data_IF_820716743911
#
_entry.id   IF_820716743911
#
_cell.length_a   1.000
_cell.length_b   1.000
_cell.length_c   1.000
_cell.angle_alpha   90.00
_cell.angle_beta   90.00
_cell.angle_gamma   90.00
#
_symmetry.space_group_name_H-M   'P 1'
#
loop_
_entity.id
_entity.type
_entity.pdbx_description
1 polymer ?
#
# COMPACT_ATOMS: atom_id res chain seq x y z
N UNK A 1 -20.14 28.43 -31.66
CA UNK A 1 -19.77 27.09 -32.95
C UNK A 1 -20.53 26.05 -31.65
N UNK A 2 -21.73 25.20 -31.81
CA UNK A 2 -22.01 23.98 -31.14
C UNK A 2 -21.34 22.94 -31.08
N UNK A 3 -21.00 22.83 -30.91
CA UNK A 3 -20.04 21.28 -30.06
C UNK A 3 -20.82 19.98 -30.77
N UNK A 4 -21.72 19.92 -31.18
CA UNK A 4 -22.78 18.93 -31.98
C UNK A 4 -22.91 19.06 -33.40
N UNK A 5 -22.24 20.17 -33.64
CA UNK A 5 -22.02 20.32 -35.31
C UNK A 5 -20.71 20.19 -35.67
N UNK A 6 -20.03 19.42 -34.92
CA UNK A 6 -18.54 18.93 -35.67
C UNK A 6 -18.54 17.62 -36.14
N UNK A 7 -18.16 16.83 -37.20
CA UNK A 7 -18.13 15.75 -37.52
C UNK A 7 -17.48 14.75 -36.29
N UNK A 8 -17.66 13.59 -35.95
CA UNK A 8 -17.55 12.87 -35.31
C UNK A 8 -16.32 12.39 -35.04
N UNK A 9 -15.43 12.83 -36.20
CA UNK A 9 -14.06 12.49 -36.06
C UNK A 9 -13.70 13.33 -35.08
N UNK A 10 -13.94 14.71 -35.41
CA UNK A 10 -12.76 15.82 -34.66
C UNK A 10 -13.57 15.85 -33.23
N UNK A 11 -14.95 15.13 -32.65
CA UNK A 11 -15.41 15.01 -31.37
C UNK A 11 -14.46 13.93 -30.74
N UNK A 12 -13.96 12.74 -31.79
CA UNK A 12 -13.04 11.85 -30.89
C UNK A 12 -11.59 12.39 -30.66
N UNK A 13 -10.94 13.03 -31.69
CA UNK A 13 -10.11 13.50 -31.69
C UNK A 13 -10.07 14.48 -30.31
N UNK A 14 -10.96 15.73 -29.83
CA UNK A 14 -11.05 16.61 -28.75
C UNK A 14 -11.02 15.34 -27.42
N UNK A 15 -12.06 14.67 -27.36
CA UNK A 15 -11.99 13.53 -26.03
C UNK A 15 -10.77 12.99 -25.90
N UNK A 16 -9.43 12.07 -26.89
CA UNK A 16 -8.13 11.56 -27.11
C UNK A 16 -7.52 12.99 -26.23
N UNK A 17 -7.62 13.82 -26.69
CA UNK A 17 -7.13 15.22 -25.99
C UNK A 17 -7.28 15.42 -24.82
N UNK A 18 -8.21 14.58 -23.98
CA UNK A 18 -8.11 14.83 -22.57
C UNK A 18 -6.94 14.75 -22.03
N UNK A 19 -6.48 15.50 -20.69
CA UNK A 19 -5.63 15.32 -19.97
C UNK A 19 -6.02 13.82 -18.42
N UNK A 20 -7.20 13.19 -18.88
CA UNK A 20 -7.74 12.66 -17.80
C UNK A 20 -9.03 11.89 -17.56
N UNK A 21 -9.32 10.83 -17.05
CA UNK A 21 -10.20 10.52 -17.21
C UNK A 21 -11.50 10.76 -16.48
N UNK A 22 -11.11 11.67 -15.33
CA UNK A 22 -12.34 12.29 -14.76
C UNK A 22 -13.02 13.18 -15.94
N UNK A 23 -11.69 14.16 -16.43
CA UNK A 23 -12.42 15.16 -17.86
C UNK A 23 -13.35 14.17 -18.59
N UNK A 24 -12.59 12.98 -19.30
CA UNK A 24 -13.44 12.25 -20.05
C UNK A 24 -14.67 11.60 -19.37
N UNK A 25 -14.82 11.46 -18.26
CA UNK A 25 -16.44 11.14 -17.49
C UNK A 25 -16.98 12.35 -17.95
N UNK A 26 -16.66 13.56 -17.03
CA UNK A 26 -17.53 14.67 -17.33
C UNK A 26 -17.90 14.84 -18.66
N UNK A 27 -16.90 14.74 -19.55
CA UNK A 27 -17.38 15.29 -21.16
C UNK A 27 -18.34 14.04 -21.76
N UNK A 28 -18.41 13.11 -21.33
CA UNK A 28 -19.32 12.21 -21.94
C UNK A 28 -20.94 12.07 -21.06
N UNK A 29 -20.80 12.92 -19.96
CA UNK A 29 -21.78 13.29 -19.16
C UNK A 29 -22.40 14.55 -19.57
N UNK A 30 -21.89 15.57 -20.18
CA UNK A 30 -22.57 16.55 -20.76
C UNK A 30 -23.48 16.86 -21.76
N UNK A 31 -23.57 16.25 -22.67
CA UNK A 31 -24.07 15.58 -23.67
C UNK A 31 -24.01 14.52 -24.97
N UNK A 32 -25.66 14.26 -25.01
CA UNK A 32 -25.48 12.95 -25.70
C UNK A 32 -24.51 12.96 -27.14
N UNK A 33 -24.11 13.68 -27.91
CA UNK A 33 -22.92 14.36 -29.07
C UNK A 33 -22.07 13.56 -28.54
N UNK A 34 -21.14 13.88 -27.32
CA UNK A 34 -19.85 13.51 -26.97
C UNK A 34 -20.60 12.09 -26.34
N UNK A 35 -21.03 11.43 -25.80
CA UNK A 35 -21.65 10.37 -25.23
C UNK A 35 -21.32 9.52 -26.37
N UNK A 36 -22.34 9.40 -27.77
CA UNK A 36 -22.24 8.66 -28.71
C UNK A 36 -20.46 9.31 -29.54
N UNK A 37 -19.94 9.47 -29.34
CA UNK A 37 -18.45 9.40 -30.18
C UNK A 37 -17.52 8.77 -29.10
N UNK A 38 -17.64 8.88 -27.71
CA UNK A 38 -16.95 7.93 -27.03
C UNK A 38 -17.34 6.09 -27.06
N UNK A 39 -19.10 6.30 -27.15
CA UNK A 39 -19.43 4.99 -27.65
C UNK A 39 -19.20 4.26 -28.95
N UNK A 40 -18.65 4.96 -29.76
CA UNK A 40 -17.99 4.04 -31.17
C UNK A 40 -17.27 3.45 -30.78
N UNK A 41 -17.23 2.33 -31.51
CA UNK A 41 -15.59 1.78 -31.26
C UNK A 41 -14.84 1.74 -32.81
N UNK A 42 -13.54 1.73 -32.33
CA UNK A 42 -13.22 1.83 -31.30
C UNK A 42 -12.89 2.28 -30.17
N UNK A 43 -13.15 2.61 -28.74
CA UNK A 43 -13.40 3.52 -27.74
C UNK A 43 -11.68 3.43 -27.04
N UNK A 44 -11.10 2.11 -27.38
CA UNK A 44 -10.03 2.09 -26.73
C UNK A 44 -9.06 2.99 -27.15
N UNK A 45 -9.25 3.78 -28.11
CA UNK A 45 -8.07 4.83 -28.91
C UNK A 45 -8.04 6.00 -28.27
N UNK A 46 -9.38 6.42 -27.58
CA UNK A 46 -9.62 7.63 -26.81
C UNK A 46 -8.94 7.18 -25.10
N UNK A 47 -9.09 6.12 -24.97
CA UNK A 47 -8.65 5.89 -23.26
C UNK A 47 -7.07 5.70 -23.46
N UNK A 48 -6.97 4.64 -24.40
CA UNK A 48 -4.78 5.09 -24.72
C UNK A 48 -4.62 6.07 -24.96
N UNK A 49 -4.90 7.17 -25.48
CA UNK A 49 -4.47 8.91 -25.98
C UNK A 49 -4.44 9.46 -24.39
N UNK A 50 -5.72 9.17 -23.49
CA UNK A 50 -5.42 9.24 -22.34
C UNK A 50 -4.51 9.29 -21.44
N UNK A 51 -4.33 8.01 -21.00
CA UNK A 51 -3.40 7.11 -20.40
C UNK A 51 -2.06 8.02 -21.07
N UNK A 52 -1.04 7.45 -22.23
CA UNK A 52 -0.15 8.56 -22.60
C UNK A 52 0.13 9.82 -21.85
N UNK A 53 -1.00 9.84 -22.06
CA UNK A 53 -1.17 11.62 -21.65
C UNK A 53 -0.80 11.98 -20.49
N UNK A 54 -1.37 10.96 -19.49
CA UNK A 54 -1.51 10.78 -18.09
C UNK A 54 -0.10 10.69 -17.09
N UNK A 55 0.86 9.44 -18.14
CA UNK A 55 2.07 8.73 -17.09
C UNK A 55 2.93 8.60 -18.31
N UNK A 56 2.91 9.21 -19.37
CA UNK A 56 4.06 9.24 -20.37
C UNK A 56 4.44 7.65 -20.52
N UNK A 57 4.88 7.58 -22.26
CA UNK A 57 5.21 6.56 -22.76
C UNK A 57 6.34 5.65 -21.89
N UNK A 58 7.09 6.17 -21.03
CA UNK A 58 7.99 5.42 -20.55
C UNK A 58 7.72 4.80 -19.13
N UNK A 59 6.70 4.83 -18.89
CA UNK A 59 5.92 3.94 -17.42
C UNK A 59 4.17 3.42 -18.00
N UNK A 60 4.15 3.45 -19.09
CA UNK A 60 2.75 3.05 -20.08
C UNK A 60 2.70 1.64 -19.75
N UNK A 61 3.78 0.76 -19.94
CA UNK A 61 4.18 -0.89 -19.85
C UNK A 61 3.67 -1.26 -18.41
N UNK A 62 4.16 -0.64 -17.76
CA UNK A 62 3.73 -1.22 -16.11
C UNK A 62 2.60 -0.27 -15.18
N UNK A 63 2.18 0.44 -15.95
CA UNK A 63 0.84 0.85 -15.77
C UNK A 63 -0.59 0.10 -16.11
N UNK A 64 0.06 -0.71 -17.63
CA UNK A 64 -0.84 -1.37 -17.96
C UNK A 64 -1.43 -2.62 -17.43
N UNK A 65 -0.08 -3.01 -16.81
CA UNK A 65 0.22 -4.39 -16.32
C UNK A 65 -0.38 -4.49 -14.96
N UNK A 66 -0.41 -3.04 -14.38
CA UNK A 66 -0.96 -2.86 -12.93
C UNK A 66 -2.52 -2.84 -12.98
N UNK A 67 -2.96 -2.06 -14.27
CA UNK A 67 -4.48 -2.36 -14.84
C UNK A 67 -4.94 -3.78 -14.74
N UNK A 68 -3.89 -4.80 -15.32
CA UNK A 68 -4.77 -5.94 -16.05
C UNK A 68 -4.55 -6.91 -14.82
N UNK A 69 -3.34 -6.52 -13.80
CA UNK A 69 -3.35 -7.39 -12.12
C UNK A 69 -4.68 -7.30 -11.67
N UNK A 70 -4.92 -5.93 -11.46
CA UNK A 70 -5.97 -5.55 -10.67
C UNK A 70 -7.27 -6.34 -10.88
N UNK A 71 -7.44 -6.89 -11.94
CA UNK A 71 -8.71 -7.69 -12.40
C UNK A 71 -8.59 -8.98 -12.96
N UNK A 72 -7.40 -9.65 -11.80
CA UNK A 72 -7.42 -11.05 -11.59
C UNK A 72 -8.21 -11.32 -10.39
N UNK A 73 -8.88 -12.77 -11.16
CA UNK A 73 -9.75 -13.45 -9.82
C UNK A 73 -9.08 -13.32 -8.52
N UNK A 74 -9.54 -12.94 -7.38
CA UNK A 74 -8.70 -13.26 -6.02
C UNK A 74 -8.01 -14.49 -6.10
N UNK A 75 -7.20 -14.72 -5.47
CA UNK A 75 -6.78 -16.28 -4.71
C UNK A 75 -6.56 -17.40 -5.61
N UNK A 76 -6.14 -16.98 -7.15
CA UNK A 76 -5.97 -18.05 -7.86
C UNK A 76 -4.47 -18.29 -8.13
N UNK A 77 -3.52 -18.98 -7.78
CA UNK A 77 -2.67 -19.03 -7.68
C UNK A 77 -1.78 -19.41 -9.56
N UNK A 78 -2.84 -20.67 -10.00
CA UNK A 78 -2.67 -20.80 -11.56
C UNK A 78 -3.23 -19.36 -12.20
N UNK A 79 -4.16 -18.19 -11.72
CA UNK A 79 -4.19 -17.12 -12.46
C UNK A 79 -2.95 -16.24 -11.95
N UNK A 80 -2.62 -16.44 -11.16
CA UNK A 80 -0.95 -15.35 -11.33
C UNK A 80 0.34 -16.30 -11.80
N UNK A 81 0.46 -17.38 -12.43
CA UNK A 81 1.06 -18.08 -12.89
C UNK A 81 1.35 -17.67 -14.72
N UNK A 82 -0.06 -17.59 -14.68
CA UNK A 82 -0.69 -17.74 -16.26
C UNK A 82 0.06 -15.61 -16.37
N UNK A 83 -0.63 -15.40 -15.43
CA UNK A 83 -0.23 -13.73 -15.59
C UNK A 83 1.19 -13.32 -15.71
N UNK A 84 2.23 -13.88 -14.92
CA UNK A 84 3.52 -13.74 -14.54
C UNK A 84 4.00 -13.96 -16.18
N UNK A 85 3.63 -15.30 -16.86
CA UNK A 85 4.13 -16.12 -18.25
C UNK A 85 3.56 -14.99 -19.12
N UNK A 86 2.41 -14.59 -19.52
CA UNK A 86 1.70 -13.53 -20.07
C UNK A 86 2.49 -12.37 -20.70
N UNK A 87 2.49 -11.23 -18.89
CA UNK A 87 2.80 -10.14 -18.91
C UNK A 87 4.03 -10.02 -18.54
N UNK A 88 4.94 -10.73 -17.74
CA UNK A 88 6.44 -10.42 -17.14
C UNK A 88 7.31 -10.95 -18.16
N UNK A 89 7.02 -12.28 -18.63
CA UNK A 89 8.22 -13.36 -19.34
C UNK A 89 7.70 -13.00 -20.52
N UNK A 90 6.42 -13.01 -21.17
CA UNK A 90 6.39 -12.69 -22.45
C UNK A 90 6.31 -11.47 -23.31
N UNK A 91 6.08 -10.40 -22.08
CA UNK A 91 6.10 -8.94 -22.36
C UNK A 91 5.01 -8.42 -23.03
N UNK A 92 3.26 -9.53 -22.85
CA UNK A 92 2.35 -9.25 -24.25
C UNK A 92 1.01 -8.17 -23.14
N UNK A 93 1.83 -7.00 -23.69
CA UNK A 93 0.69 -5.93 -23.53
C UNK A 93 -0.61 -5.49 -24.62
N UNK A 94 -1.95 -6.23 -24.42
CA UNK A 94 -3.32 -5.60 -24.67
C UNK A 94 -3.79 -4.53 -24.15
N UNK A 95 -3.79 -3.80 -25.33
CA UNK A 95 -4.96 -2.61 -25.42
C UNK A 95 -6.29 -2.88 -24.02
N UNK A 96 -6.32 -1.57 -23.07
CA UNK A 96 -7.35 -1.80 -22.01
C UNK A 96 -8.66 -1.43 -22.52
N UNK A 97 -9.30 -2.27 -22.54
CA UNK A 97 -10.65 -2.37 -22.73
C UNK A 97 -11.68 -2.33 -21.55
N UNK A 98 -11.65 -1.24 -20.78
CA UNK A 98 -12.56 -1.40 -19.63
C UNK A 98 -14.20 -0.27 -19.59
N UNK A 99 -14.56 -0.08 -18.28
CA UNK A 99 -15.63 0.61 -18.13
C UNK A 99 -14.70 1.70 -17.62
N UNK A 100 -15.02 3.44 -18.09
CA UNK A 100 -15.05 4.19 -17.31
C UNK A 100 -14.49 4.22 -15.87
N UNK A 101 -15.34 3.69 -15.50
CA UNK A 101 -15.11 3.37 -13.21
C UNK A 101 -13.75 2.92 -13.35
N UNK A 102 -13.69 1.93 -13.97
CA UNK A 102 -12.28 1.00 -13.71
C UNK A 102 -10.71 2.17 -14.49
N UNK A 103 -11.35 3.33 -15.12
CA UNK A 103 -10.05 3.91 -15.34
C UNK A 103 -9.84 5.09 -14.71
N UNK A 104 -11.44 5.78 -13.73
CA UNK A 104 -11.20 6.13 -12.95
C UNK A 104 -10.40 5.73 -11.54
N UNK A 105 -10.26 4.15 -11.53
CA UNK A 105 -9.48 3.60 -10.18
C UNK A 105 -8.17 3.63 -10.96
N UNK A 106 -8.35 3.46 -12.29
CA UNK A 106 -6.86 3.65 -12.84
C UNK A 106 -6.04 5.18 -12.08
N UNK A 107 -7.25 6.18 -12.84
CA UNK A 107 -6.00 7.25 -12.32
C UNK A 107 -6.08 8.12 -11.00
N UNK A 108 -7.42 7.33 -9.70
CA UNK A 108 -6.60 7.21 -8.16
C UNK A 108 -5.42 6.93 -7.69
N UNK A 109 -5.15 5.91 -8.79
CA UNK A 109 -3.79 4.96 -8.64
C UNK A 109 -2.50 5.50 -8.67
N UNK A 110 -2.68 6.08 -10.04
CA UNK A 110 -1.94 7.08 -10.81
C UNK A 110 -1.34 8.14 -9.85
N UNK A 111 -2.05 8.93 -9.14
CA UNK A 111 -2.42 9.79 -8.82
C UNK A 111 -1.33 9.67 -7.27
N UNK A 112 -1.50 8.65 -6.63
CA UNK A 112 -0.90 7.92 -5.71
C UNK A 112 0.52 7.68 -6.03
N UNK A 113 0.49 7.48 -7.67
CA UNK A 113 1.77 6.88 -7.81
C UNK A 113 2.90 8.55 -7.93
N UNK A 114 2.16 9.22 -8.58
CA UNK A 114 2.63 10.46 -8.65
C UNK A 114 3.35 10.93 -7.28
N UNK A 115 2.32 10.98 -6.36
CA UNK A 115 3.03 11.67 -5.56
C UNK A 115 3.72 11.19 -4.30
N UNK A 116 3.72 9.75 -4.44
CA UNK A 116 5.08 8.47 -3.65
C UNK A 116 5.64 8.76 -4.35
N UNK A 117 6.33 9.29 -5.77
CA UNK A 117 7.14 9.31 -6.56
C UNK A 117 7.89 10.06 -6.04
N UNK A 118 7.49 11.57 -6.25
CA UNK A 118 7.68 12.69 -6.02
C UNK A 118 8.33 12.53 -4.26
N UNK A 119 7.61 12.33 -3.48
CA UNK A 119 7.76 12.12 -2.61
C UNK A 119 9.19 11.24 -1.75
N UNK A 120 9.29 10.32 -2.55
CA UNK A 120 10.57 9.54 -2.41
C UNK A 120 11.55 9.96 -2.64
N UNK A 121 11.52 11.04 -3.86
CA UNK A 121 12.87 11.51 -4.81
C UNK A 121 13.00 12.22 -3.86
N UNK A 122 12.39 13.20 -3.24
CA UNK A 122 12.47 14.52 -2.51
C UNK A 122 13.43 13.54 -1.28
N UNK A 123 13.06 13.02 -0.15
CA UNK A 123 13.26 11.82 0.42
C UNK A 123 14.99 11.80 0.25
N UNK A 124 15.00 11.21 -0.84
CA UNK A 124 16.41 10.56 -1.23
C UNK A 124 17.49 11.54 -1.43
N UNK A 125 16.96 12.90 -1.73
CA UNK A 125 17.89 13.93 -2.38
C UNK A 125 18.76 14.82 -0.81
N UNK A 126 17.07 14.77 -0.11
CA UNK A 126 17.43 15.39 1.31
C UNK A 126 18.44 14.41 1.92
N UNK A 127 18.23 13.38 2.11
CA UNK A 127 19.69 12.61 2.84
C UNK A 127 20.75 12.80 2.01
N UNK A 128 20.80 13.35 0.74
CA UNK A 128 22.08 13.32 0.15
C UNK A 128 22.82 14.49 0.51
N UNK A 129 21.85 15.86 0.61
CA UNK A 129 22.03 16.94 1.55
C UNK A 129 23.00 16.84 2.69
N UNK A 130 21.96 16.38 3.39
CA UNK A 130 22.50 16.54 4.74
C UNK A 130 23.48 15.48 5.53
N UNK A 131 24.12 14.85 4.29
CA UNK A 131 25.14 13.98 4.67
C UNK A 131 26.54 14.90 4.18
N UNK A 132 26.51 15.94 3.85
CA UNK A 132 27.72 16.99 4.04
C UNK A 132 28.82 17.29 2.80
N UNK A 133 28.90 15.59 2.14
CA UNK A 133 29.81 15.32 1.18
C UNK A 133 29.94 15.37 0.21
N UNK A 134 28.44 16.05 -0.50
CA UNK A 134 28.68 16.73 -2.13
C UNK A 134 28.69 18.14 -2.31
N UNK A 135 29.76 18.46 -3.60
CA UNK A 135 29.94 19.58 -3.98
C UNK A 135 29.40 20.06 -4.48
N UNK A 136 27.99 20.94 -4.28
CA UNK A 136 27.07 22.51 -4.14
C UNK A 136 26.34 22.12 -5.73
N UNK A 137 26.36 20.70 -6.46
CA UNK A 137 25.65 21.14 -7.12
C UNK A 137 24.42 19.31 -7.21
N UNK A 138 24.33 19.22 -6.13
CA UNK A 138 23.04 17.76 -6.11
C UNK A 138 22.04 17.90 -5.92
N UNK A 139 21.49 19.41 -5.35
CA UNK A 139 19.88 19.58 -5.25
C UNK A 139 19.29 19.93 -6.47
N UNK A 140 19.46 19.45 -7.92
CA UNK A 140 18.67 19.48 -9.15
C UNK A 140 17.31 18.36 -8.75
N UNK A 141 16.39 18.86 -8.91
CA UNK A 141 15.20 18.04 -9.68
C UNK A 141 15.60 17.00 -10.09
N UNK A 142 14.92 15.80 -9.76
CA UNK A 142 14.84 14.32 -10.13
C UNK A 142 14.34 14.80 -11.94
N UNK A 143 15.08 14.24 -12.96
CA UNK A 143 14.69 14.53 -14.06
C UNK A 143 13.58 13.33 -14.47
N UNK A 144 12.77 13.58 -15.58
CA UNK A 144 11.69 12.86 -16.05
C UNK A 144 12.15 10.93 -15.96
N UNK A 145 13.05 10.81 -16.55
CA UNK A 145 13.41 9.57 -16.53
C UNK A 145 13.85 8.73 -15.12
N UNK A 146 14.41 9.30 -14.21
CA UNK A 146 14.62 9.44 -13.01
C UNK A 146 12.86 9.09 -12.40
N UNK A 147 11.95 10.21 -12.27
CA UNK A 147 11.15 9.77 -11.69
C UNK A 147 10.21 8.90 -12.65
N UNK A 148 10.52 8.69 -13.78
CA UNK A 148 9.93 7.12 -14.54
C UNK A 148 10.10 6.12 -14.07
N UNK A 149 11.81 5.80 -13.85
CA UNK A 149 11.99 4.46 -12.85
C UNK A 149 11.17 4.39 -11.73
N UNK A 150 11.29 5.38 -10.75
CA UNK A 150 10.79 5.26 -9.36
C UNK A 150 8.95 5.06 -9.86
N UNK A 151 8.89 5.52 -10.27
CA UNK A 151 6.87 4.97 -10.99
C UNK A 151 7.02 3.80 -11.30
N UNK A 152 7.36 3.59 -12.53
CA UNK A 152 7.61 1.86 -12.41
C UNK A 152 8.04 0.88 -11.73
N UNK A 153 8.70 1.50 -10.46
CA UNK A 153 8.62 0.45 -9.59
C UNK A 153 8.02 0.44 -8.40
N UNK A 154 6.68 1.51 -8.41
CA UNK A 154 5.97 1.38 -8.03
C UNK A 154 4.95 0.93 -8.26
N UNK A 155 4.55 0.21 -9.54
CA UNK A 155 3.92 -0.20 -10.28
C UNK A 155 4.45 -1.71 -10.40
N UNK A 156 5.34 -1.78 -10.44
CA UNK A 156 5.58 -3.41 -9.97
C UNK A 156 5.50 -3.61 -8.71
N UNK A 157 5.36 -3.02 -7.85
CA UNK A 157 4.90 -3.30 -6.53
C UNK A 157 3.54 -3.39 -6.22
N UNK A 158 2.51 -2.47 -6.70
CA UNK A 158 1.36 -2.85 -6.96
C UNK A 158 0.90 -4.15 -8.16
N UNK A 159 1.69 -4.19 -8.67
CA UNK A 159 1.61 -5.58 -9.46
C UNK A 159 1.56 -6.82 -8.82
N UNK A 160 2.66 -6.77 -8.02
CA UNK A 160 3.02 -7.85 -6.89
C UNK A 160 2.18 -7.49 -5.80
N UNK A 161 1.32 -6.46 -5.38
CA UNK A 161 -0.16 -6.84 -4.11
C UNK A 161 -1.09 -7.42 -5.25
N UNK A 162 -1.49 -7.08 -6.55
CA UNK A 162 -2.53 -7.60 -7.31
C UNK A 162 -2.36 -9.39 -7.65
N UNK A 163 -1.25 -9.88 -7.84
CA UNK A 163 -1.16 -10.75 -7.69
C UNK A 163 -1.16 -11.65 -6.32
N UNK A 164 -0.22 -11.48 -4.92
CA UNK A 164 -0.36 -12.25 -3.98
C UNK A 164 -1.44 -11.44 -2.51
N UNK A 165 -2.38 -10.38 -2.90
CA UNK A 165 -3.33 -10.21 -2.29
C UNK A 165 -4.19 -11.26 -2.07
N UNK A 166 -4.37 -11.73 -0.88
CA UNK A 166 -5.32 -12.69 -0.29
C UNK A 166 -6.09 -11.96 0.83
N UNK A 167 -7.60 -12.16 0.87
CA UNK A 167 -8.66 -11.66 1.78
C UNK A 167 -8.39 -12.61 3.14
N UNK A 168 -8.21 -13.93 2.94
CA UNK A 168 -7.98 -15.40 3.47
C UNK A 168 -6.81 -15.79 3.77
N UNK A 169 -6.20 -16.33 5.06
CA UNK A 169 -5.05 -16.68 5.09
C UNK A 169 -4.99 -18.24 4.35
N UNK A 170 -6.07 -18.89 3.87
CA UNK A 170 -5.73 -20.34 4.08
C UNK A 170 -5.10 -20.99 3.42
N UNK A 171 -4.73 -20.66 2.68
CA UNK A 171 -3.44 -21.32 1.84
C UNK A 171 -2.11 -20.01 1.78
N UNK A 172 -0.70 -20.45 2.20
CA UNK A 172 0.81 -19.97 2.17
C UNK A 172 0.50 -19.60 0.52
N UNK A 173 1.77 -18.74 0.39
CA UNK A 173 1.95 -18.61 -1.42
C UNK A 173 3.23 -19.44 -1.02
N UNK A 174 3.63 -20.64 -2.39
CA UNK A 174 4.84 -21.37 -2.27
C UNK A 174 6.14 -20.39 -2.32
N UNK A 175 7.10 -20.07 -1.97
CA UNK A 175 8.04 -19.49 -2.00
C UNK A 175 8.82 -19.47 -3.75
N UNK A 176 8.87 -20.76 -4.09
CA UNK A 176 8.94 -20.07 -5.91
C UNK A 176 8.07 -19.49 -6.43
N UNK A 177 6.58 -19.51 -6.27
CA UNK A 177 5.79 -18.75 -6.65
C UNK A 177 6.02 -17.08 -6.91
N UNK A 178 6.42 -16.82 -5.39
CA UNK A 178 6.86 -15.44 -4.79
C UNK A 178 8.06 -15.04 -5.48
N UNK A 179 9.18 -15.83 -5.40
CA UNK A 179 10.71 -15.52 -6.17
C UNK A 179 10.16 -15.83 -7.80
N UNK A 180 9.01 -17.01 -8.42
CA UNK A 180 8.95 -16.40 -9.89
C UNK A 180 8.46 -14.91 -10.61
N UNK A 181 7.77 -14.25 -9.94
CA UNK A 181 7.68 -12.52 -10.11
C UNK A 181 8.58 -12.06 -9.83
N UNK A 182 10.28 -11.92 -8.95
CA UNK A 182 11.14 -11.58 -8.78
C UNK A 182 12.09 -11.50 -10.25
N UNK A 183 12.25 -12.86 -10.71
CA UNK A 183 13.08 -13.34 -11.62
C UNK A 183 12.67 -13.01 -12.83
N UNK A 184 11.50 -12.45 -13.25
CA UNK A 184 11.32 -11.75 -14.24
C UNK A 184 12.41 -10.34 -14.22
N UNK A 185 12.42 -9.86 -13.25
CA UNK A 185 13.17 -8.35 -13.31
C UNK A 185 15.13 -8.54 -13.05
N UNK A 186 15.72 -7.47 -13.86
CA UNK A 186 17.13 -7.45 -13.66
C UNK A 186 17.41 -7.33 -12.16
N UNK A 187 18.79 -7.24 -11.21
CA UNK A 187 18.89 -7.25 -10.10
C UNK A 187 18.62 -6.03 -9.74
N UNK A 188 19.14 -4.89 -10.27
CA UNK A 188 19.02 -3.61 -10.28
C UNK A 188 17.36 -3.09 -10.39
N UNK A 189 16.77 -3.40 -11.04
CA UNK A 189 15.24 -3.07 -10.85
C UNK A 189 14.49 -3.94 -9.88
N UNK A 190 14.93 -5.01 -8.87
CA UNK A 190 14.38 -5.43 -7.61
C UNK A 190 15.00 -4.83 -6.36
N UNK A 191 16.47 -4.05 -6.69
CA UNK A 191 16.96 -3.37 -6.03
C UNK A 191 16.12 -1.77 -6.00
N UNK A 192 15.68 -1.42 -7.19
CA UNK A 192 14.09 -0.38 -7.05
C UNK A 192 13.28 -1.19 -5.94
N UNK A 193 12.55 -1.94 -6.28
CA UNK A 193 11.48 -2.88 -5.50
C UNK A 193 11.96 -2.66 -4.31
N UNK A 194 13.21 -3.18 -3.90
CA UNK A 194 13.54 -3.14 -2.72
C UNK A 194 13.41 -1.67 -1.90
N UNK A 195 14.33 -0.71 -2.51
CA UNK A 195 14.24 0.50 -2.25
C UNK A 195 12.30 1.26 -1.77
N UNK A 196 11.47 1.22 -2.82
CA UNK A 196 10.18 1.23 -2.68
C UNK A 196 9.69 0.65 -1.48
N UNK A 197 9.77 -0.62 -1.64
CA UNK A 197 9.72 -1.18 -0.41
C UNK A 197 10.22 -1.21 1.12
N UNK A 198 11.19 -0.59 1.12
CA UNK A 198 11.94 0.48 2.26
C UNK A 198 11.34 1.67 2.89
N UNK A 199 10.61 2.18 1.64
CA UNK A 199 10.42 3.91 1.73
C UNK A 199 8.67 3.91 2.33
N UNK A 200 8.08 2.90 1.28
CA UNK A 200 6.61 2.50 2.00
C UNK A 200 6.40 2.10 3.13
N UNK A 201 7.55 1.60 3.98
CA UNK A 201 7.53 0.74 5.46
C UNK A 201 7.87 2.30 6.14
N UNK A 202 8.73 3.25 5.98
CA UNK A 202 9.18 4.34 6.29
C UNK A 202 7.81 5.35 6.47
N UNK A 203 6.85 5.02 5.35
CA UNK A 203 5.90 6.68 5.72
C UNK A 203 5.07 6.09 5.80
N UNK A 204 4.56 4.93 6.10
CA UNK A 204 3.01 4.29 6.80
C UNK A 204 3.53 3.59 8.28
N UNK A 205 4.29 3.06 8.63
CA UNK A 205 4.90 2.52 10.16
C UNK A 205 4.46 3.83 10.90
N UNK A 206 4.74 5.15 11.19
CA UNK A 206 4.42 5.90 12.23
C UNK A 206 3.06 6.10 12.24
N UNK A 207 1.70 6.21 11.27
CA UNK A 207 0.68 5.83 11.46
C UNK A 207 0.18 4.37 12.25
N UNK A 208 0.54 3.55 11.40
CA UNK A 208 0.38 2.10 12.15
C UNK A 208 0.86 2.07 13.85
N UNK A 209 1.83 2.33 13.81
CA UNK A 209 2.53 2.50 15.79
C UNK A 209 1.48 3.12 16.24
N UNK A 210 1.21 4.08 16.01
CA UNK A 210 0.34 5.24 17.03
C UNK A 210 -0.58 4.26 17.28
N UNK A 211 -1.68 3.59 15.97
CA UNK A 211 -2.62 2.65 16.20
C UNK A 211 -2.32 1.39 17.17
N UNK A 212 -1.36 1.30 17.23
CA UNK A 212 -0.92 -0.04 17.69
C UNK A 212 -0.69 0.24 19.47
N UNK A 213 -0.25 1.39 19.70
CA UNK A 213 0.51 2.19 20.45
C UNK A 213 -0.83 2.34 21.55
N UNK A 214 -2.54 2.56 21.02
CA UNK A 214 -3.08 3.27 21.81
C UNK A 214 -4.47 2.64 21.68
N UNK A 215 -4.32 1.94 20.21
CA UNK A 215 -5.68 1.30 20.60
C UNK A 215 -6.08 0.24 21.05
N UNK A 216 -7.22 -0.13 22.03
CA UNK A 216 -7.93 -1.12 23.17
C UNK A 216 -7.94 -2.56 22.58
N UNK A 217 -8.49 -2.10 21.71
CA UNK A 217 -8.86 -3.89 20.34
C UNK A 217 -7.54 -4.15 20.19
N UNK A 218 -6.82 -3.72 19.36
CA UNK A 218 -5.35 -4.27 19.07
C UNK A 218 -4.33 -4.36 20.19
N UNK A 219 -4.59 -3.34 21.22
CA UNK A 219 -3.68 -4.43 22.42
C UNK A 219 -4.15 -5.38 23.22
N UNK A 220 -5.60 -5.45 22.99
CA UNK A 220 -5.91 -6.88 23.25
C UNK A 220 -5.88 -8.00 22.78
N UNK A 221 -5.63 -7.51 21.08
CA UNK A 221 -5.47 -8.44 19.82
C UNK A 221 -3.41 -8.85 19.99
N UNK A 222 -2.85 -8.33 21.02
CA UNK A 222 -1.22 -7.88 21.02
C UNK A 222 -0.46 -7.29 19.44
N UNK A 223 -1.79 -6.37 18.87
CA UNK A 223 -1.03 -6.09 17.29
C UNK A 223 0.32 -5.14 18.09
N UNK A 224 1.23 -6.15 17.84
CA UNK A 224 2.93 -5.75 17.39
C UNK A 224 3.72 -4.06 16.87
N UNK A 225 3.81 -3.48 17.36
CA UNK A 225 4.67 -2.46 16.24
C UNK A 225 5.43 -2.67 15.28
N UNK A 226 4.94 -1.88 14.19
CA UNK A 226 5.93 -2.01 13.27
C UNK A 226 7.21 -1.59 13.28
N UNK A 227 8.17 -2.14 13.89
CA UNK A 227 9.60 -1.95 14.60
C UNK A 227 10.18 -2.36 13.11
N UNK A 228 9.89 -3.74 12.75
CA UNK A 228 11.04 -3.98 11.52
C UNK A 228 9.87 -4.29 10.36
N UNK A 229 10.48 -4.21 8.86
CA UNK A 229 9.82 -4.64 7.89
C UNK A 229 9.36 -5.90 8.27
N UNK A 230 10.10 -6.69 8.66
CA UNK A 230 9.62 -8.68 8.93
C UNK A 230 8.33 -8.58 9.71
N UNK A 231 7.26 -7.55 10.14
CA UNK A 231 6.37 -7.65 11.41
C UNK A 231 5.00 -7.86 10.60
N UNK A 232 4.85 -9.15 10.76
CA UNK A 232 3.76 -9.59 10.23
C UNK A 232 2.15 -8.82 9.80
N UNK A 233 2.00 -8.58 10.85
CA UNK A 233 0.79 -7.49 11.25
C UNK A 233 0.99 -6.12 10.14
N UNK A 234 2.09 -5.95 9.68
CA UNK A 234 2.61 -4.82 9.02
C UNK A 234 3.01 -4.67 7.76
N UNK A 235 2.80 -6.10 7.51
CA UNK A 235 2.93 -7.16 5.68
C UNK A 235 1.97 -6.95 5.18
N UNK A 236 0.72 -7.21 6.36
CA UNK A 236 -0.74 -7.05 5.85
C UNK A 236 -1.14 -5.82 5.45
N UNK A 237 -0.35 -4.74 6.13
CA UNK A 237 -0.96 -3.66 5.28
C UNK A 237 -0.26 -2.69 4.08
N UNK A 238 0.60 -3.54 3.58
CA UNK A 238 1.91 -3.41 2.46
C UNK A 238 1.15 -4.00 1.62
N UNK A 239 0.59 -5.34 1.98
CA UNK A 239 -0.05 -5.84 0.77
C UNK A 239 -1.22 -5.81 0.63
N UNK A 240 -1.88 -4.21 0.78
CA UNK A 240 -3.14 -3.56 0.07
C UNK A 240 -3.07 -2.68 -0.86
N UNK A 241 -1.77 -2.45 -1.37
CA UNK A 241 -1.67 -1.93 -2.43
C UNK A 241 -1.19 -0.38 -2.17
N UNK A 242 -0.75 0.52 -2.85
CA UNK A 242 -0.48 1.89 -2.73
C UNK A 242 -1.35 2.86 -2.31
N UNK A 243 -2.62 2.80 -2.74
CA UNK A 243 -3.97 3.72 -2.65
C UNK A 243 -3.92 3.79 -1.07
N UNK A 244 -3.86 2.30 -0.26
CA UNK A 244 -4.00 1.94 0.87
C UNK A 244 -2.91 2.90 1.70
N UNK A 245 -1.71 2.12 0.79
CA UNK A 245 -0.59 2.93 1.86
C UNK A 245 -0.59 4.51 1.61
N UNK A 246 -0.96 5.46 0.61
CA UNK A 246 -0.84 6.44 0.71
C UNK A 246 -1.73 6.89 1.59
N UNK A 247 -2.88 6.15 1.85
CA UNK A 247 -3.74 6.67 2.72
C UNK A 247 -3.33 6.55 4.50
N UNK A 248 -2.66 5.41 4.36
CA UNK A 248 -2.64 5.61 5.79
C UNK A 248 -1.52 6.74 6.12
N UNK A 249 -0.41 6.87 5.48
CA UNK A 249 0.68 7.51 5.37
C UNK A 249 0.32 9.23 5.49
N UNK A 250 -0.65 9.92 4.73
CA UNK A 250 -1.29 11.46 4.72
C UNK A 250 -2.29 11.39 6.07
N UNK A 251 -2.38 10.01 6.83
CA UNK A 251 -3.30 10.41 8.07
C UNK A 251 -3.01 11.41 9.22
N UNK A 252 -3.16 12.43 9.18
CA UNK A 252 -2.60 13.49 10.16
C UNK A 252 -3.21 12.73 11.69
N UNK A 253 -4.77 12.79 11.91
CA UNK A 253 -5.16 12.55 13.20
C UNK A 253 -5.22 10.92 13.52
N UNK A 254 -4.95 10.79 14.92
CA UNK A 254 -5.53 9.20 15.07
C UNK A 254 -6.95 8.44 14.59
N UNK A 255 -8.06 9.84 14.70
CA UNK A 255 -9.07 8.99 14.23
C UNK A 255 -8.89 8.84 12.29
N UNK A 256 -8.64 9.40 11.92
CA UNK A 256 -8.39 9.38 10.56
C UNK A 256 -7.16 8.01 10.20
N UNK A 257 -6.02 7.91 11.27
CA UNK A 257 -5.20 6.47 11.02
C UNK A 257 -5.78 5.37 11.58
N UNK A 258 -6.46 5.31 12.45
CA UNK A 258 -7.64 4.38 12.94
C UNK A 258 -8.74 3.99 11.79
N UNK A 259 -9.74 5.16 11.19
CA UNK A 259 -10.17 4.58 10.67
C UNK A 259 -9.74 3.53 9.11
N UNK A 260 -8.43 4.61 8.72
CA UNK A 260 -7.78 3.41 7.50
C UNK A 260 -7.16 2.26 7.45
N UNK A 261 -7.32 2.04 9.58
CA UNK A 261 -6.41 0.59 10.26
C UNK A 261 -7.32 -0.32 10.33
N UNK A 262 -8.49 0.15 10.56
CA UNK A 262 -9.73 -0.32 11.33
C UNK A 262 -10.16 -1.34 9.99
N UNK A 263 -10.12 -2.38 9.79
CA UNK A 263 -10.46 -3.43 8.97
C UNK A 263 -11.00 -4.34 9.79
N UNK A 264 -12.09 -4.83 8.92
CA UNK A 264 -12.80 -6.34 10.16
C UNK A 264 -11.77 -7.73 10.11
N UNK A 265 -10.62 -7.61 9.51
CA UNK A 265 -9.32 -8.51 9.38
C UNK A 265 -8.18 -8.02 9.41
N UNK A 266 -7.61 -8.16 10.27
CA UNK A 266 -6.14 -7.77 10.39
C UNK A 266 -5.31 -9.82 9.76
N UNK A 267 -4.98 -9.29 8.61
CA UNK A 267 -4.57 -10.14 7.59
C UNK A 267 -3.08 -9.87 8.17
N UNK A 268 -2.90 -10.30 8.96
CA UNK A 268 -1.47 -10.78 9.33
C UNK A 268 -0.61 -11.91 8.18
N UNK A 269 0.51 -11.69 7.83
CA UNK A 269 1.37 -11.96 6.65
C UNK A 269 2.39 -12.36 6.78
N UNK A 270 2.81 -13.69 6.97
CA UNK A 270 4.28 -14.10 6.71
C UNK A 270 4.20 -14.34 5.44
N UNK A 271 5.13 -13.54 4.85
CA UNK A 271 5.95 -14.10 3.25
C UNK A 271 5.10 -12.95 2.26
N UNK A 272 5.51 -11.52 2.28
CA UNK A 272 5.30 -10.65 1.60
C UNK A 272 6.18 -10.42 0.70
N UNK A 273 6.43 -8.96 0.27
CA UNK A 273 7.75 -8.72 -0.76
C UNK A 273 9.25 -8.47 0.06
N UNK A 274 9.28 -8.27 1.12
CA UNK A 274 10.39 -8.62 1.58
C UNK A 274 10.98 -9.75 1.50
N UNK A 275 10.41 -10.84 2.08
CA UNK A 275 10.95 -12.34 1.78
C UNK A 275 10.72 -12.67 0.39
N UNK A 276 10.24 -12.24 -0.95
CA UNK A 276 10.03 -12.71 -2.16
C UNK A 276 11.70 -12.27 -2.71
N UNK A 277 11.97 -10.79 -2.48
CA UNK A 277 13.78 -10.07 -2.78
C UNK A 277 14.78 -11.03 -2.24
N UNK A 278 13.94 -11.21 -0.68
CA UNK A 278 15.39 -11.93 -0.57
C UNK A 278 15.66 -13.76 -1.02
N UNK A 279 14.53 -13.94 -1.25
CA UNK A 279 14.41 -15.47 -1.85
C UNK A 279 14.97 -15.66 -3.22
N UNK A 280 15.00 -14.41 -3.80
CA UNK A 280 14.97 -14.48 -5.06
C UNK A 280 16.80 -14.28 -5.33
N UNK A 281 17.46 -14.43 -4.35
CA UNK A 281 18.98 -13.80 -4.29
C UNK A 281 19.26 -15.11 -4.12
N UNK A 282 18.74 -15.82 -3.23
CA UNK A 282 19.18 -17.26 -2.61
C UNK A 282 18.21 -18.35 -3.94
N UNK A 283 17.52 -18.48 -4.50
CA UNK A 283 17.09 -19.54 -5.73
C UNK A 283 17.82 -19.21 -7.16
N UNK A 284 19.10 -18.08 -7.03
CA UNK A 284 19.28 -18.44 -8.38
C UNK A 284 20.50 -19.75 -8.39
N UNK A 285 21.19 -20.34 -9.16
CA UNK A 285 22.12 -21.09 -9.55
C UNK A 285 23.67 -20.06 -9.02
N UNK A 286 23.47 -20.91 -7.62
CA UNK A 286 24.78 -20.42 -7.06
C UNK A 286 25.70 -20.43 -7.37
N UNK A 287 26.29 -18.85 -8.25
CA UNK A 287 27.93 -19.37 -8.35
C UNK A 287 28.62 -19.14 -7.32
N UNK A 288 29.60 -19.68 -7.41
CA UNK A 288 31.07 -19.82 -6.38
C UNK A 288 31.79 -18.52 -6.62
N UNK A 289 31.67 -17.74 -7.59
CA UNK A 289 32.58 -16.42 -8.03
C UNK A 289 31.82 -15.59 -7.21
N UNK A 290 32.70 -14.14 -7.14
CA UNK A 290 31.95 -12.84 -7.26
C UNK A 290 31.56 -11.97 -8.72
N UNK A 291 30.96 -11.38 -8.38
CA UNK A 291 31.01 -10.57 -9.72
C UNK A 291 31.81 -9.73 -10.59
N UNK A 292 32.73 -9.69 -10.00
CA UNK A 292 34.12 -8.94 -10.30
C UNK A 292 35.07 -10.38 -10.79
N UNK A 293 34.89 -11.38 -10.96
CA UNK A 293 35.14 -12.67 -11.42
C UNK A 293 34.15 -12.96 -12.58
N UNK A 294 33.14 -13.00 -12.95
CA UNK A 294 32.69 -13.07 -13.92
C UNK A 294 32.51 -12.95 -15.21
N UNK A 295 32.69 -14.13 -16.01
CA UNK A 295 33.02 -13.90 -17.73
C UNK A 295 31.69 -13.56 -18.13
N UNK A 296 32.04 -13.43 -19.43
CA UNK A 296 30.64 -12.61 -20.35
C UNK A 296 29.53 -13.89 -20.13
N UNK A 297 29.94 -15.11 -20.07
CA UNK A 297 29.00 -15.84 -20.49
C UNK A 297 28.40 -16.32 -18.70
N UNK A 298 28.81 -16.12 -17.77
CA UNK A 298 28.64 -15.85 -16.42
C UNK A 298 27.24 -14.79 -16.03
N UNK A 299 27.51 -13.82 -17.08
CA UNK A 299 26.69 -12.78 -16.97
C UNK A 299 25.83 -12.57 -17.27
N UNK A 300 25.37 -13.37 -19.10
CA UNK A 300 24.24 -14.10 -19.18
C UNK A 300 23.63 -14.63 -18.49
N UNK A 301 24.03 -15.78 -17.93
CA UNK A 301 23.29 -16.80 -17.20
C UNK A 301 23.17 -16.31 -15.95
N UNK A 302 24.04 -15.09 -14.79
CA UNK A 302 23.29 -14.74 -13.63
C UNK A 302 22.74 -13.63 -13.54
N UNK A 303 22.58 -12.66 -14.63
CA UNK A 303 22.45 -11.26 -14.60
C UNK A 303 21.52 -11.05 -15.75
N UNK A 304 20.14 -11.21 -14.89
CA UNK A 304 18.70 -11.51 -16.18
C UNK A 304 18.71 -9.62 -16.99
N UNK A 305 18.70 -10.21 -18.00
CA UNK A 305 18.31 -8.87 -19.03
C UNK A 305 17.06 -7.98 -18.10
N UNK A 306 17.31 -6.78 -18.37
CA UNK A 306 16.22 -5.52 -18.01
C UNK A 306 14.54 -6.44 -18.30
N UNK A 307 13.70 -5.57 -17.49
CA UNK A 307 12.28 -6.21 -18.34
C UNK A 307 12.19 -4.49 -19.08
N UNK A 308 12.40 -3.04 -18.50
CA UNK A 308 12.45 -2.00 -18.91
C UNK A 308 14.06 -2.10 -19.73
N UNK A 309 13.76 -1.64 -21.31
CA UNK A 309 15.41 -1.00 -22.01
C UNK A 309 15.28 0.28 -21.63
N UNK A 310 16.39 0.85 -20.17
CA UNK A 310 16.46 1.83 -19.84
C UNK A 310 17.76 2.37 -20.87
N UNK A 311 17.58 3.44 -21.75
CA UNK A 311 18.57 4.20 -22.27
C UNK A 311 19.87 4.44 -21.78
N UNK A 312 19.54 4.93 -20.25
CA UNK A 312 20.62 5.28 -19.39
C UNK A 312 20.84 4.69 -18.13
N UNK A 313 22.58 3.91 -18.20
CA UNK A 313 23.01 2.70 -17.73
C UNK A 313 23.29 3.21 -16.23
N UNK A 314 22.94 4.43 -15.14
CA UNK A 314 23.54 4.80 -14.35
C UNK A 314 22.49 3.80 -13.01
N UNK A 315 21.28 3.06 -13.24
CA UNK A 315 21.04 2.09 -12.61
C UNK A 315 21.85 0.38 -12.52
N UNK A 316 21.79 0.24 -14.03
CA UNK A 316 22.98 -1.10 -13.44
C UNK A 316 24.14 -1.43 -12.99
N UNK A 317 25.15 0.02 -13.46
CA UNK A 317 26.49 1.07 -13.31
C UNK A 317 26.58 0.93 -11.85
N UNK A 318 25.33 1.90 -11.17
CA UNK A 318 25.54 2.20 -9.76
C UNK A 318 25.56 0.28 -8.63
N UNK A 319 24.82 -0.15 -9.59
CA UNK A 319 24.02 -1.29 -8.80
C UNK A 319 25.70 -2.67 -8.95
N UNK A 320 26.34 -2.53 -10.43
CA UNK A 320 27.34 -3.50 -10.38
C UNK A 320 28.72 -2.93 -9.51
N UNK A 321 29.23 -1.98 -9.51
CA UNK A 321 29.69 -1.16 -8.45
C UNK A 321 29.66 -1.19 -7.18
N UNK A 322 28.42 -1.08 -6.35
CA UNK A 322 28.29 -1.92 -5.66
C UNK A 322 28.26 -2.78 -4.89
N UNK A 323 28.64 -3.47 -5.63
CA UNK A 323 27.91 -5.96 -5.84
C UNK A 323 29.20 -6.54 -6.47
N UNK A 324 29.92 -5.73 -6.68
CA UNK A 324 31.43 -6.32 -7.29
C UNK A 324 32.19 -7.71 -6.39
N UNK A 325 32.05 -7.66 -4.92
CA UNK A 325 32.79 -8.35 -4.57
C UNK A 325 31.50 -9.56 -3.57
N UNK A 326 30.40 -9.08 -4.10
CA UNK A 326 29.17 -10.60 -3.76
C UNK A 326 28.98 -11.36 -4.58
N UNK A 327 28.71 -12.71 -4.41
CA UNK A 327 28.16 -13.79 -4.45
C UNK A 327 26.58 -13.23 -5.45
N UNK A 328 25.95 -13.98 -6.26
CA UNK A 328 24.96 -14.14 -6.54
C UNK A 328 24.40 -14.02 -5.53
N UNK A 329 24.14 -14.68 -4.62
CA UNK A 329 22.75 -14.79 -3.69
C UNK A 329 23.41 -13.63 -2.69
N UNK A 330 24.14 -12.51 -3.16
CA UNK A 330 23.88 -11.09 -2.39
C UNK A 330 23.59 -10.21 -3.47
N UNK A 331 23.05 -10.33 -4.73
CA UNK A 331 23.16 -9.44 -5.54
C UNK A 331 21.77 -8.50 -5.54
N UNK A 332 20.75 -8.76 -4.83
CA UNK A 332 19.23 -8.22 -4.22
C UNK A 332 19.64 -8.40 -3.02
N UNK A 333 18.44 -7.26 -2.40
CA UNK A 333 17.72 -6.64 -0.96
C UNK A 333 18.58 -7.29 0.28
N UNK A 334 19.80 -7.16 -0.07
CA UNK A 334 20.69 -7.17 1.14
C UNK A 334 21.06 -6.10 2.21
N UNK A 335 20.49 -6.51 3.48
CA UNK A 335 20.71 -5.88 5.03
C UNK A 335 21.90 -4.42 5.01
N UNK A 336 22.98 -4.67 4.21
CA UNK A 336 24.28 -3.96 4.39
C UNK A 336 24.02 -2.78 3.54
N UNK A 337 22.84 -3.11 2.20
CA UNK A 337 22.90 -1.94 1.41
C UNK A 337 21.74 -1.21 1.67
N UNK A 338 20.96 -1.14 2.97
CA UNK A 338 19.77 -0.61 3.51
C UNK A 338 19.98 0.83 2.99
N UNK A 339 21.32 1.79 3.45
CA UNK A 339 21.42 3.09 3.12
C UNK A 339 21.61 3.39 2.17
N UNK A 340 22.15 2.41 1.25
CA UNK A 340 22.42 2.86 -0.67
C UNK A 340 20.97 3.04 -1.09
N UNK A 341 20.19 2.12 -0.58
CA UNK A 341 18.56 2.44 -0.88
C UNK A 341 17.49 3.57 -0.64
N UNK A 342 17.72 4.01 1.03
CA UNK A 342 17.23 5.25 1.45
C UNK A 342 17.92 6.48 0.67
N UNK A 343 19.11 5.98 -0.37
CA UNK A 343 19.58 6.94 -1.28
C UNK A 343 18.96 7.30 -2.65
N UNK A 344 18.57 6.02 -2.71
CA UNK A 344 17.55 5.69 -4.18
C UNK A 344 18.82 5.36 -4.91
N UNK A 345 19.76 4.73 -4.69
CA UNK A 345 21.04 4.82 -5.11
C UNK A 345 21.21 3.80 -6.88
N UNK A 346 20.14 3.21 -7.28
CA UNK A 346 19.60 2.51 -8.85
C UNK A 346 18.23 3.20 -9.13
N UNK A 347 18.49 4.78 -8.92
CA UNK A 347 17.36 5.04 -9.37
C UNK A 347 17.70 6.55 -10.32
N UNK A 348 18.49 7.20 -10.26
CA UNK A 348 19.33 8.05 -10.58
C UNK A 348 19.84 7.67 -12.08
N UNK A 349 19.92 9.05 -12.98
CA UNK A 349 20.97 8.93 -14.56
C UNK A 349 22.29 8.87 -14.32
N UNK A 350 22.84 8.08 -14.96
CA UNK A 350 24.30 7.97 -15.00
C UNK A 350 25.18 9.76 -14.26
N UNK A 351 24.68 10.37 -14.47
CA UNK A 351 25.43 12.01 -14.46
C UNK A 351 25.39 12.03 -13.19
N UNK A 352 24.30 11.67 -12.29
CA UNK A 352 23.81 12.06 -10.75
C UNK A 352 24.79 11.01 -9.88
N UNK A 353 24.24 9.71 -10.58
CA UNK A 353 25.06 8.67 -10.01
C UNK A 353 26.60 8.76 -9.66
N UNK A 354 27.21 9.29 -10.65
CA UNK A 354 29.08 9.80 -10.91
C UNK A 354 29.02 11.30 -10.09
N UNK A 355 28.45 11.80 -9.93
CA UNK A 355 28.03 13.17 -8.82
C UNK A 355 28.17 12.79 -7.93
N UNK A 356 27.10 11.81 -7.45
CA UNK A 356 26.87 10.94 -6.00
C UNK A 356 27.74 10.07 -5.39
N UNK A 357 28.85 9.78 -6.13
CA UNK A 357 29.99 8.70 -5.87
C UNK A 357 31.47 9.18 -5.69
N UNK A 358 31.50 8.86 -4.13
CA UNK A 358 31.40 7.84 -3.69
C UNK A 358 30.47 7.94 -2.93
N UNK A 359 29.21 6.74 -2.56
CA UNK A 359 28.21 7.27 -2.14
C UNK A 359 28.17 7.76 -0.48
N UNK A 360 27.49 8.69 -0.13
CA UNK A 360 27.84 9.10 1.20
C UNK A 360 27.64 8.22 1.93
N UNK A 361 28.53 7.73 3.16
CA UNK A 361 28.86 7.25 3.95
C UNK A 361 26.91 7.13 4.80
N UNK A 362 26.92 5.64 5.71
CA UNK A 362 25.59 6.15 6.73
C UNK A 362 25.52 6.74 7.53
N UNK A 363 24.89 8.26 7.71
CA UNK A 363 24.92 9.39 8.96
C UNK A 363 24.70 7.57 10.18
N UNK A 364 25.64 7.68 11.02
CA UNK A 364 25.44 7.18 12.50
C UNK A 364 23.80 6.97 12.59
N UNK A 365 23.54 5.84 12.73
CA UNK A 365 21.61 6.22 13.11
C UNK A 365 21.63 6.91 14.10
N UNK A 366 20.50 8.25 14.19
CA UNK A 366 20.37 8.51 15.08
C UNK A 366 19.53 7.81 15.54
N UNK A 367 19.81 6.48 16.64
CA UNK A 367 19.08 5.73 17.16
C UNK A 367 17.81 6.34 17.01
N UNK A 368 16.51 5.53 16.58
CA UNK A 368 15.44 5.93 17.09
C UNK A 368 15.28 5.48 18.16
N UNK A 369 15.60 5.46 19.58
CA UNK A 369 15.60 5.57 20.45
C UNK A 369 16.41 4.58 20.98
N UNK A 370 17.46 5.08 21.84
CA UNK A 370 18.12 4.25 22.46
C UNK A 370 17.14 3.67 23.78
N UNK A 371 16.52 3.04 23.81
CA UNK A 371 15.35 2.01 24.53
C UNK A 371 16.36 0.81 23.73
N UNK A 372 17.14 -0.04 24.59
CA UNK A 372 17.19 -1.69 24.82
C UNK A 372 15.99 -1.96 24.63
N UNK A 373 16.23 -3.04 23.64
CA UNK A 373 15.05 -3.78 22.84
C UNK A 373 13.88 -4.30 23.90
N UNK A 374 14.58 -5.19 25.27
CA UNK A 374 14.03 -5.53 26.20
C UNK A 374 13.12 -4.55 27.02
N UNK A 375 13.55 -3.40 27.07
CA UNK A 375 13.11 -2.25 27.73
C UNK A 375 12.07 -1.61 27.10
N UNK A 376 11.87 -1.59 25.96
CA UNK A 376 10.49 -1.46 25.05
C UNK A 376 9.74 -2.81 25.04
N UNK A 377 10.11 -4.09 25.12
CA UNK A 377 9.27 -5.11 24.87
C UNK A 377 8.08 -5.74 26.34
N UNK A 378 8.91 -4.95 27.58
CA UNK A 378 8.35 -4.88 28.85
C UNK A 378 7.34 -4.02 29.06
N UNK A 379 7.53 -2.40 28.38
CA UNK A 379 6.34 -1.58 28.11
C UNK A 379 5.13 -1.96 27.68
N UNK A 380 5.66 -2.66 26.47
CA UNK A 380 4.67 -3.04 25.33
C UNK A 380 3.80 -4.53 26.22
N UNK A 381 4.22 -4.98 26.67
CA UNK A 381 3.75 -6.10 27.71
C UNK A 381 2.90 -5.03 28.21
N UNK A 382 2.81 -4.29 29.38
CA UNK A 382 2.27 -3.71 30.12
C UNK A 382 1.01 -2.99 29.79
N UNK A 383 1.48 -2.09 28.37
CA UNK A 383 0.55 -1.33 27.71
C UNK A 383 -0.88 -2.72 27.25
N UNK A 384 -0.56 -4.00 26.66
CA UNK A 384 -1.23 -4.74 26.24
C UNK A 384 -2.39 -5.52 27.09
N UNK A 385 -1.61 -5.76 28.59
CA UNK A 385 -2.29 -6.86 29.74
C UNK A 385 -3.63 -5.20 30.20
N UNK A 386 -3.08 -4.00 30.19
CA UNK A 386 -3.99 -2.60 30.84
C UNK A 386 -4.99 -2.74 29.76
N UNK A 387 -4.65 -2.94 28.36
CA UNK A 387 -5.85 -2.64 27.09
C UNK A 387 -6.65 -3.83 27.53
N UNK A 388 -6.23 -4.72 27.34
CA UNK A 388 -7.00 -6.58 27.28
C UNK A 388 -8.25 -6.15 28.65
N UNK A 389 -7.85 -5.74 30.10
CA UNK A 389 -8.35 -5.58 30.76
C UNK A 389 -9.22 -4.44 30.87
N UNK A 390 -9.60 -3.35 30.03
CA UNK A 390 -10.42 -2.59 29.75
C UNK A 390 -11.04 -3.28 28.71
N UNK A 391 -10.55 -3.78 27.46
CA UNK A 391 -11.69 -4.36 26.68
C UNK A 391 -12.43 -5.41 27.41
N UNK A 392 -12.10 -6.54 28.20
CA UNK A 392 -12.74 -7.62 28.66
C UNK A 392 -13.71 -6.94 29.14
N UNK A 393 -13.91 -5.35 30.04
CA UNK A 393 -14.98 -4.64 30.88
C UNK A 393 -15.94 -3.85 29.56
N UNK A 394 -15.97 -4.26 28.11
CA UNK A 394 -16.48 -3.64 27.55
C UNK A 394 -15.78 -2.35 26.60
N UNK A 395 -14.44 -1.86 27.54
CA UNK A 395 -14.43 -0.49 26.63
C UNK A 395 -13.79 -0.70 25.40
N UNK A 396 -13.32 0.29 24.64
CA UNK A 396 -13.37 0.14 23.32
C UNK A 396 -12.38 1.82 23.14
N UNK A 397 -11.60 1.73 21.52
CA UNK A 397 -11.26 3.47 21.37
C UNK A 397 -10.00 3.06 21.53
N UNK A 398 -9.48 4.63 22.21
CA UNK A 398 -8.22 4.82 22.23
C UNK A 398 -7.78 4.89 24.08
N UNK A 399 -6.69 4.30 24.10
CA UNK A 399 -5.94 5.09 25.82
C UNK A 399 -4.38 4.89 25.66
N UNK A 400 -3.96 5.48 26.73
CA UNK A 400 -2.68 5.98 27.23
C UNK A 400 -2.82 5.70 28.65
N UNK A 401 -1.13 5.19 29.19
CA UNK A 401 -0.85 5.51 30.39
C UNK A 401 -1.55 6.24 31.50
N UNK A 402 -1.83 7.63 30.96
CA UNK A 402 -1.99 8.75 31.74
C UNK A 402 -3.13 9.20 31.37
N UNK A 403 -3.58 9.17 30.44
CA UNK A 403 -5.25 8.98 29.65
C UNK A 403 -6.26 8.31 29.36
N UNK A 404 -7.37 8.25 30.22
CA UNK A 404 -8.03 7.41 29.95
C UNK A 404 -9.71 8.04 29.32
N UNK A 405 -9.82 9.29 28.74
CA UNK A 405 -10.69 9.83 28.42
C UNK A 405 -11.45 9.99 27.12
N UNK A 406 -11.02 9.03 26.42
CA UNK A 406 -11.29 8.75 25.07
C UNK A 406 -11.58 7.39 25.52
N UNK A 407 -11.68 6.45 26.41
CA UNK A 407 -12.40 5.40 26.48
C UNK A 407 -13.78 5.24 26.08
N UNK A 408 -14.46 4.37 25.01
CA UNK A 408 -15.95 4.10 24.70
C UNK A 408 -16.02 2.84 25.55
N UNK A 409 -17.46 3.26 26.31
CA UNK A 409 -18.05 2.28 27.09
C UNK A 409 -19.40 2.22 26.31
N UNK A 410 -19.51 0.69 25.36
CA UNK A 410 -21.02 0.84 24.49
C UNK A 410 -22.39 0.20 25.77
N UNK A 411 -21.79 -0.39 26.16
CA UNK A 411 -23.02 -1.00 27.00
C UNK A 411 -23.45 0.08 28.29
N UNK A 412 -22.56 1.28 28.58
CA UNK A 412 -22.68 2.39 29.59
C UNK A 412 -23.51 3.49 28.80
N UNK A 413 -23.00 4.09 27.43
CA UNK A 413 -24.14 4.92 26.20
C UNK A 413 -25.44 4.14 26.29
N UNK A 414 -25.74 2.62 26.11
CA UNK A 414 -26.45 1.96 25.74
C UNK A 414 -27.43 2.12 27.03
N UNK A 415 -26.85 1.76 28.23
CA UNK A 415 -27.91 2.22 29.51
C UNK A 415 -28.62 3.68 29.97
N UNK A 416 -27.40 4.40 30.05
CA UNK A 416 -27.76 5.97 29.23
C UNK A 416 -29.18 6.54 28.57
N UNK A 417 -28.61 5.60 27.25
CA UNK A 417 -29.98 6.22 26.11
C UNK A 417 -31.14 5.35 27.03
N UNK A 418 -30.94 4.14 26.97
CA UNK A 418 -32.22 3.77 27.82
C UNK A 418 -32.91 4.44 28.98
N UNK A 419 -31.88 4.72 30.36
CA UNK A 419 -32.88 5.71 31.10
C UNK A 419 -33.03 6.90 30.69
N UNK A 420 -32.02 7.69 29.29
CA UNK A 420 -32.53 9.10 29.04
C UNK A 420 -34.04 8.73 27.97
N UNK A 421 -34.15 7.67 27.74
CA UNK A 421 -35.18 7.46 26.92
C UNK A 421 -37.12 6.96 27.44
N UNK A 422 -36.51 6.89 28.95
CA UNK A 422 -37.76 7.17 29.53
C UNK A 422 -38.20 8.58 29.91
N UNK A 423 -39.62 9.01 28.59
CA UNK A 423 -40.12 9.90 28.48
C UNK A 423 -40.44 10.44 29.73
N UNK A 424 -40.21 11.50 29.42
CA UNK A 424 -41.51 12.81 30.65
C UNK A 424 -42.46 12.01 31.15
N UNK A 425 -42.29 11.22 32.28
CA UNK A 425 -43.53 10.59 32.91
C UNK A 425 -44.70 11.92 33.18
N UNK A 426 -45.16 11.83 32.51
CA UNK A 426 -46.04 13.16 32.78
C UNK A 426 -46.65 12.66 34.37
N UNK A 427 -46.02 13.71 35.17
CA UNK A 427 -46.52 13.76 36.71
C UNK A 427 -47.91 14.73 36.20
N UNK A 428 -49.34 13.72 36.59
CA UNK A 428 -50.40 14.06 36.98
C UNK A 428 -51.04 15.49 37.09
N UNK A 429 -51.02 16.35 36.62
CA UNK A 429 -51.16 17.76 37.05
C UNK A 429 -52.67 17.67 38.14
N UNK A 430 -53.27 16.86 37.83
CA UNK A 430 -54.71 17.01 38.63
C UNK A 430 -55.01 15.30 39.00
N UNK A 431 -55.70 15.59 40.23
CA UNK A 431 -56.84 14.11 40.62
C UNK A 431 -57.15 13.50 39.93
N UNK A 432 -58.01 14.41 38.98
CA UNK A 432 -58.82 13.36 37.64
C UNK A 432 -57.79 12.94 36.36
N UNK A 433 -56.45 13.14 36.00
CA UNK A 433 -55.63 12.41 35.27
C UNK A 433 -55.09 11.53 36.30
N UNK A 434 -54.56 11.59 37.51
CA UNK A 434 -54.22 10.31 38.17
C UNK A 434 -55.52 9.08 38.49
N UNK A 435 -56.56 9.40 38.28
CA UNK A 435 -57.38 8.58 38.16
C UNK A 435 -58.20 7.76 36.72
N UNK A 436 -57.74 8.38 35.72
CA UNK A 436 -58.05 8.39 34.63
C UNK A 436 -56.22 7.02 33.80
N UNK A 437 -55.20 7.55 34.50
CA UNK A 437 -54.07 6.66 34.14
C UNK A 437 -54.16 5.50 35.37
N UNK A 438 -54.37 5.76 36.35
CA UNK A 438 -55.07 4.23 37.09
C UNK A 438 -55.63 3.30 36.70
N UNK A 439 -56.78 3.50 35.89
CA UNK A 439 -57.89 2.43 35.47
C UNK A 439 -57.63 2.47 33.90
N UNK A 440 -56.44 2.97 33.30
CA UNK A 440 -55.83 2.21 31.98
C UNK A 440 -54.74 1.38 32.31
N UNK A 441 -54.18 0.53 33.29
CA UNK A 441 -53.04 -0.02 33.64
C UNK A 441 -54.07 -1.58 34.46
N UNK A 442 -53.97 -2.09 33.20
CA UNK A 442 -54.05 -3.80 33.62
C UNK A 442 -53.13 -4.64 34.35
N UNK A 443 -54.11 -4.70 35.78
CA UNK A 443 -52.88 -5.80 36.66
C UNK A 443 -52.82 -7.19 36.33
N UNK A 444 -51.42 -7.95 36.46
CA UNK A 444 -50.92 -9.17 35.84
C UNK A 444 -51.77 -9.77 36.65
N UNK A 445 -52.57 -10.94 35.96
CA UNK A 445 -53.15 -12.20 36.33
C UNK A 445 -52.14 -13.45 36.79
N UNK A 446 -52.16 -13.54 37.84
CA UNK A 446 -51.16 -14.33 38.82
C UNK A 446 -51.87 -15.61 38.19
N UNK A 447 -50.89 -16.11 37.37
CA UNK A 447 -51.07 -17.99 37.50
C UNK A 447 -50.37 -18.79 38.51
N UNK A 448 -51.38 -19.50 39.06
CA UNK A 448 -51.56 -20.97 39.82
C UNK A 448 -50.60 -21.94 39.01
N UNK A 449 -49.85 -22.46 39.64
CA UNK A 449 -49.51 -23.98 39.44
C UNK A 449 -48.64 -24.36 40.30
N UNK A 450 -48.37 -24.76 41.64
CA UNK A 450 -47.87 -25.99 42.21
C UNK A 450 -48.56 -27.32 41.83
N UNK A 451 -47.99 -28.48 41.92
CA UNK A 451 -48.19 -29.70 41.97
C UNK A 451 -48.67 -30.54 40.89
N UNK A 452 -48.58 -31.70 40.42
CA UNK A 452 -48.95 -32.75 40.90
C UNK A 452 -47.74 -33.95 40.30
N UNK A 453 -47.17 -34.88 41.55
CA UNK A 453 -46.13 -35.81 41.03
C UNK A 453 -47.49 -36.92 40.57
N UNK A 454 -46.89 -38.21 39.89
CA UNK A 454 -47.29 -39.47 40.09
C UNK A 454 -48.68 -39.65 39.16
N UNK A 455 -48.01 -40.99 38.34
CA UNK A 455 -48.44 -42.38 38.55
C UNK A 455 -47.23 -42.78 37.51
#
# INVERSE_FOLDING_TARGET
MAFDTLPIELRRLILAELDSFSSLAAAILTCRALHSAYLLKPSEAITASILVNQVGCDVLPEVTIAFASSRLPPHSPEASDAFITTYLVRRTVHPISATVGAYLQLEELNFCVESLAQRFADDCLARVETSGDSPSNGAAAPTASELARIKRALYRFEIFCNLYYRKSPSQPVSHDSLAAFCLCFAPWENEQLGAILDFLFRIASPAFNDVAAHDITWGNLKIEPALFLSSISFQGVLSQGLVKIHAISTAESYDDRYAQLSSDHFLARPDFLNRALRLTARSAVESTSTLSAFSAEDREEYIRRPFFNDPDTGPSDAWEREHLDELSTGFVYQPHHHHLRELGYVMWDQARVDAMMPFPAPQRAQNIVGVTQEVSDTRWLASWKKRAAIFSRGGRGWWDFEDESRIVWPIEQQRIARMGGRDDAAIPKSMGEAKRALLAMTLPSTSSALVSRQL
#
